data_IF_640968750609
#
_entry.id   IF_640968750609
#
_cell.length_a   1.000
_cell.length_b   1.000
_cell.length_c   1.000
_cell.angle_alpha   90.00
_cell.angle_beta   90.00
_cell.angle_gamma   90.00
#
_symmetry.space_group_name_H-M   'P 1'
#
loop_
_entity.id
_entity.type
_entity.pdbx_description
1 polymer ?
#
# COMPACT_ATOMS: atom_id res chain seq x y z
N UNK A 1 3.53 15.69 -20.56
CA UNK A 1 3.87 15.43 -19.14
C UNK A 1 2.45 17.13 -18.48
N UNK A 2 3.32 17.83 -19.05
CA UNK A 2 2.21 19.23 -18.25
C UNK A 2 0.89 19.50 -18.65
N UNK A 3 0.46 18.50 -19.52
CA UNK A 3 -1.06 18.46 -20.47
C UNK A 3 -1.46 17.24 -19.54
N UNK A 4 -0.99 16.40 -18.87
CA UNK A 4 -1.67 15.20 -18.16
C UNK A 4 -1.56 15.95 -16.59
N UNK A 5 -0.52 17.02 -15.99
CA UNK A 5 -0.75 16.92 -14.60
C UNK A 5 -2.21 18.37 -15.06
N UNK A 6 -1.66 19.18 -15.72
CA UNK A 6 -3.41 20.22 -15.78
C UNK A 6 -4.63 19.66 -15.70
N UNK A 7 -4.50 18.38 -16.75
CA UNK A 7 -6.08 17.45 -16.56
C UNK A 7 -6.31 17.31 -15.36
N UNK A 8 -5.24 16.50 -14.54
CA UNK A 8 -5.09 15.46 -13.67
C UNK A 8 -6.13 16.52 -12.22
N UNK A 9 -5.32 17.77 -12.56
CA UNK A 9 -6.05 18.90 -11.37
C UNK A 9 -6.85 19.27 -11.97
N UNK A 10 -7.59 19.75 -13.10
CA UNK A 10 -8.91 20.20 -13.32
C UNK A 10 -9.37 19.03 -12.81
N UNK A 11 -9.60 17.98 -13.06
CA UNK A 11 -10.42 16.96 -12.63
C UNK A 11 -11.12 16.75 -11.17
N UNK A 12 -9.66 16.81 -10.46
CA UNK A 12 -9.67 17.29 -8.87
C UNK A 12 -10.16 18.20 -8.77
N UNK A 13 -10.34 19.80 -9.46
CA UNK A 13 -11.18 20.38 -8.92
C UNK A 13 -12.47 20.80 -9.35
N UNK A 14 -12.70 19.86 -10.56
CA UNK A 14 -14.11 20.09 -11.28
C UNK A 14 -15.31 18.86 -10.57
N UNK A 15 -14.16 17.81 -10.51
CA UNK A 15 -15.18 16.41 -9.89
C UNK A 15 -14.39 15.28 -9.49
N UNK A 16 -13.96 15.63 -7.96
CA UNK A 16 -13.21 15.08 -6.95
C UNK A 16 -13.41 13.70 -6.65
N UNK A 17 -14.69 13.38 -6.47
CA UNK A 17 -15.62 12.34 -6.84
C UNK A 17 -15.97 11.26 -7.59
N UNK A 18 -15.31 11.94 -8.79
CA UNK A 18 -15.34 11.07 -10.27
C UNK A 18 -15.09 9.98 -10.07
N UNK A 19 -16.30 8.68 -10.69
CA UNK A 19 -16.12 7.67 -11.35
C UNK A 19 -15.13 7.02 -12.41
N UNK A 20 -14.32 7.88 -12.70
CA UNK A 20 -13.59 7.40 -14.10
C UNK A 20 -12.79 6.71 -13.28
N UNK A 21 -12.43 5.50 -14.42
CA UNK A 21 -10.87 4.93 -14.15
C UNK A 21 -9.69 6.04 -14.80
N UNK A 22 -8.54 5.45 -14.85
CA UNK A 22 -7.74 5.87 -15.21
C UNK A 22 -7.32 5.42 -16.87
N UNK A 23 -7.68 4.58 -17.34
CA UNK A 23 -8.12 4.35 -18.39
C UNK A 23 -8.67 5.04 -19.10
N UNK A 24 -10.40 5.26 -18.87
CA UNK A 24 -11.31 5.90 -19.18
C UNK A 24 -10.59 7.60 -19.42
N UNK A 25 -10.11 8.30 -18.25
CA UNK A 25 -9.54 9.37 -18.27
C UNK A 25 -8.18 9.84 -19.47
N UNK A 26 -7.56 8.64 -19.79
CA UNK A 26 -6.20 8.86 -20.35
C UNK A 26 -6.94 8.88 -21.58
N UNK A 27 -8.25 7.72 -22.28
CA UNK A 27 -8.87 7.46 -23.57
C UNK A 27 -9.85 9.11 -24.08
N UNK A 28 -10.09 9.40 -22.82
CA UNK A 28 -10.57 11.08 -22.82
C UNK A 28 -10.21 12.12 -23.75
N UNK A 29 -8.68 12.19 -22.84
CA UNK A 29 -7.96 13.06 -23.26
C UNK A 29 -6.75 12.70 -24.23
N UNK A 30 -7.17 11.81 -24.84
CA UNK A 30 -6.34 11.13 -26.20
C UNK A 30 -4.82 11.00 -25.86
N UNK A 31 -4.36 10.69 -24.81
CA UNK A 31 -3.40 10.54 -24.30
C UNK A 31 -2.21 9.63 -25.70
N UNK A 32 -1.26 9.51 -26.19
CA UNK A 32 -0.80 8.85 -27.00
C UNK A 32 -0.27 7.20 -26.10
N UNK A 33 -0.20 6.15 -27.34
CA UNK A 33 0.22 5.07 -26.55
C UNK A 33 1.71 4.99 -26.07
N UNK A 34 2.31 5.87 -26.27
CA UNK A 34 4.18 6.22 -25.64
C UNK A 34 3.44 6.78 -24.54
N UNK A 35 3.16 7.65 -24.19
CA UNK A 35 3.00 8.28 -22.89
C UNK A 35 2.50 7.01 -22.03
N UNK A 36 1.23 6.89 -22.61
CA UNK A 36 0.83 5.96 -21.56
C UNK A 36 1.63 4.67 -21.17
N UNK A 37 2.72 3.73 -21.87
CA UNK A 37 2.78 2.66 -21.66
C UNK A 37 4.34 3.04 -20.90
N UNK A 38 5.04 4.25 -20.98
CA UNK A 38 6.30 4.68 -20.93
C UNK A 38 6.52 5.84 -19.85
N UNK A 39 5.37 6.31 -19.42
CA UNK A 39 5.03 6.89 -18.09
C UNK A 39 3.80 6.88 -17.39
N UNK A 40 2.69 6.75 -17.45
CA UNK A 40 1.12 7.00 -17.15
C UNK A 40 1.48 5.66 -16.39
N UNK A 41 0.93 4.24 -16.81
CA UNK A 41 0.85 3.26 -16.59
C UNK A 41 2.14 2.85 -15.15
N UNK A 42 3.82 3.40 -16.05
CA UNK A 42 4.72 3.20 -14.64
C UNK A 42 4.56 3.42 -13.25
N UNK A 43 4.24 5.05 -13.39
CA UNK A 43 3.90 5.89 -12.26
C UNK A 43 3.35 4.79 -11.46
N UNK A 44 1.77 4.99 -12.14
CA UNK A 44 1.11 4.09 -10.85
C UNK A 44 1.28 2.31 -10.69
N UNK A 45 1.83 1.73 -11.42
CA UNK A 45 2.73 0.59 -11.29
C UNK A 45 3.85 0.29 -10.09
N UNK A 46 4.53 1.64 -10.18
CA UNK A 46 5.66 1.44 -9.10
C UNK A 46 4.98 1.86 -7.94
N UNK A 47 3.54 2.55 -7.78
CA UNK A 47 3.42 2.79 -6.31
C UNK A 47 3.01 2.03 -5.56
N UNK A 48 1.64 1.56 -6.47
CA UNK A 48 0.61 0.15 -5.80
C UNK A 48 1.18 -0.86 -6.58
N UNK A 49 2.52 -1.40 -7.01
CA UNK A 49 3.07 -3.11 -7.43
C UNK A 49 1.79 -3.85 -8.31
N UNK A 50 1.26 -2.83 -9.26
CA UNK A 50 0.23 -3.45 -10.06
C UNK A 50 0.20 -3.67 -11.59
N UNK A 51 -0.32 -4.76 -12.27
CA UNK A 51 -0.04 -4.91 -13.39
C UNK A 51 -0.58 -3.69 -14.18
N UNK A 52 -0.83 -3.64 -15.67
CA UNK A 52 -1.27 -2.64 -16.48
C UNK A 52 -2.71 -2.64 -16.42
N UNK A 53 -3.39 -3.91 -16.39
CA UNK A 53 -4.94 -3.20 -16.54
C UNK A 53 -5.25 -3.23 -15.25
N UNK A 54 -4.67 -3.54 -14.27
CA UNK A 54 -5.15 -3.17 -12.49
C UNK A 54 -5.18 -1.54 -12.57
N UNK A 55 -3.82 -1.17 -13.03
CA UNK A 55 -3.75 0.51 -13.20
C UNK A 55 -4.77 1.31 -14.04
N UNK A 56 -4.95 0.55 -15.11
CA UNK A 56 -5.90 1.47 -16.32
C UNK A 56 -7.43 1.51 -15.20
N UNK A 57 -7.63 0.12 -14.27
CA UNK A 57 -9.04 0.36 -13.63
C UNK A 57 -9.06 0.89 -12.68
N UNK A 58 -7.81 1.79 -12.22
CA UNK A 58 -7.92 2.37 -10.79
C UNK A 58 -8.54 3.68 -10.88
N UNK A 59 -9.33 4.19 -9.64
CA UNK A 59 -9.93 5.32 -9.90
C UNK A 59 -9.02 6.83 -9.87
N UNK A 60 -9.63 7.30 -11.26
CA UNK A 60 -8.42 8.42 -11.57
C UNK A 60 -8.71 9.47 -10.71
N UNK A 61 -9.70 9.57 -10.15
CA UNK A 61 -9.96 10.93 -8.43
C UNK A 61 -9.11 10.38 -7.66
N UNK A 62 -9.12 9.24 -7.25
CA UNK A 62 -7.93 8.77 -6.05
C UNK A 62 -6.81 8.92 -6.11
N UNK A 63 -6.44 8.27 -7.58
CA UNK A 63 -4.80 9.00 -8.09
C UNK A 63 -4.89 10.37 -8.21
N UNK A 64 -4.98 10.60 -8.71
CA UNK A 64 -4.96 12.13 -8.93
C UNK A 64 -4.76 12.79 -7.30
N UNK A 65 -5.47 12.54 -6.17
CA UNK A 65 -5.58 13.63 -4.89
C UNK A 65 -4.26 12.60 -4.24
N UNK A 66 -3.88 11.32 -4.58
CA UNK A 66 -2.81 11.06 -3.53
C UNK A 66 -1.04 11.41 -4.62
N UNK A 67 -1.26 11.57 -5.89
CA UNK A 67 -0.15 12.66 -6.83
C UNK A 67 0.10 13.78 -6.74
N UNK A 68 -0.95 14.49 -6.00
CA UNK A 68 -1.21 15.88 -6.05
C UNK A 68 -0.47 15.88 -4.21
N UNK A 69 -1.48 15.46 -3.90
CA UNK A 69 -0.89 15.17 -1.99
C UNK A 69 0.83 14.88 -2.05
N UNK A 70 1.22 13.89 -2.83
CA UNK A 70 2.86 13.90 -2.79
C UNK A 70 3.37 14.47 -3.81
N UNK A 71 3.22 16.03 -4.36
CA UNK A 71 3.64 16.35 -4.98
C UNK A 71 4.32 16.10 -6.25
N UNK A 72 3.74 15.00 -7.01
CA UNK A 72 4.10 14.46 -8.28
C UNK A 72 3.11 15.35 -9.64
N UNK A 73 2.59 16.32 -9.19
CA UNK A 73 1.40 16.43 -10.20
C UNK A 73 2.07 18.49 -10.40
N UNK A 74 3.47 18.38 -9.56
CA UNK A 74 4.32 19.98 -9.73
C UNK A 74 5.36 19.43 -10.65
N UNK A 75 5.35 20.47 -11.52
CA UNK A 75 7.17 20.55 -12.10
C UNK A 75 8.50 21.12 -11.33
N UNK A 76 7.79 21.78 -10.50
CA UNK A 76 8.83 23.02 -9.52
C UNK A 76 8.43 22.52 -8.16
N UNK A 77 9.21 22.80 -7.06
CA UNK A 77 9.18 22.80 -5.88
C UNK A 77 7.96 21.48 -5.42
N UNK A 78 8.53 20.41 -5.55
CA UNK A 78 8.05 19.26 -5.09
C UNK A 78 9.13 19.21 -4.16
N UNK A 79 8.27 18.35 -2.99
CA UNK A 79 8.53 18.19 -1.42
C UNK A 79 10.00 17.31 -1.71
N UNK A 80 10.90 17.69 -0.74
CA UNK A 80 11.98 16.49 -0.25
C UNK A 80 11.06 16.04 1.02
N UNK A 81 11.50 14.60 0.01
CA UNK A 81 11.19 12.79 0.54
C UNK A 81 12.10 12.83 1.67
N UNK A 82 11.63 12.41 2.66
CA UNK A 82 12.61 11.60 4.14
C UNK A 82 12.33 10.81 4.33
N UNK A 83 13.20 10.12 5.04
CA UNK A 83 13.10 8.37 5.62
C UNK A 83 13.59 8.90 6.78
N UNK A 84 12.81 7.63 7.61
CA UNK A 84 13.45 7.47 9.03
C UNK A 84 14.67 6.71 9.44
N UNK A 85 15.53 7.31 10.23
CA UNK A 85 16.86 7.00 10.13
C UNK A 85 17.21 5.39 11.16
N UNK A 86 17.53 4.65 10.35
CA UNK A 86 17.00 3.10 10.71
C UNK A 86 16.23 2.26 10.32
N UNK A 87 15.24 3.09 9.42
CA UNK A 87 13.71 2.39 9.03
C UNK A 87 13.15 2.57 10.10
N UNK A 88 12.01 1.87 9.63
CA UNK A 88 10.76 1.97 9.90
C UNK A 88 10.69 1.14 11.48
N UNK A 89 11.19 -0.34 11.99
CA UNK A 89 11.60 -0.86 12.86
C UNK A 89 11.89 0.45 14.25
N UNK A 90 12.90 1.35 13.92
CA UNK A 90 12.85 1.88 14.88
C UNK A 90 12.03 2.57 15.90
N UNK A 91 11.06 2.93 15.07
CA UNK A 91 9.63 3.70 15.82
C UNK A 91 8.51 2.56 16.22
N UNK A 92 8.63 1.38 15.67
CA UNK A 92 8.19 0.58 16.23
C UNK A 92 8.56 -0.04 17.45
N UNK A 93 9.94 -0.32 17.64
CA UNK A 93 10.66 -0.92 18.74
C UNK A 93 10.43 0.64 19.87
N UNK A 94 9.93 1.73 19.52
CA UNK A 94 9.70 2.87 20.41
C UNK A 94 8.66 2.67 21.11
N UNK A 95 7.82 2.45 20.46
CA UNK A 95 6.33 2.21 20.61
C UNK A 95 6.35 1.21 21.37
N UNK A 96 6.80 -0.07 20.81
CA UNK A 96 6.50 -1.63 21.74
C UNK A 96 7.07 -1.76 22.77
N UNK A 97 7.84 -0.54 23.39
CA UNK A 97 8.97 -0.72 24.58
C UNK A 97 7.88 0.39 25.33
N UNK A 98 6.77 0.72 25.13
CA UNK A 98 6.10 1.49 26.04
C UNK A 98 4.38 0.69 26.16
N UNK A 99 4.49 -0.85 25.91
CA UNK A 99 2.83 -1.30 25.61
C UNK A 99 3.75 -2.53 27.11
N UNK A 100 2.26 -2.68 28.18
CA UNK A 100 2.97 -3.41 29.24
C UNK A 100 3.10 -5.04 28.49
N UNK A 101 2.87 -5.36 27.60
CA UNK A 101 2.60 -6.93 26.59
C UNK A 101 2.92 -6.69 25.03
N UNK A 102 4.18 -7.18 24.20
CA UNK A 102 4.25 -7.83 23.13
C UNK A 102 4.08 -9.10 23.10
N UNK A 103 3.23 -9.72 21.73
CA UNK A 103 3.22 -11.43 22.02
C UNK A 103 3.31 -11.39 20.27
N UNK A 104 4.39 -11.37 20.05
CA UNK A 104 5.10 -11.48 18.08
C UNK A 104 5.46 -13.20 18.30
N UNK A 105 4.92 -13.29 17.14
CA UNK A 105 4.48 -14.97 16.68
C UNK A 105 3.04 -15.93 17.44
N UNK A 106 2.42 -14.76 18.19
CA UNK A 106 0.91 -15.70 18.29
C UNK A 106 -0.31 -14.80 17.38
N UNK A 107 -0.38 -15.84 16.61
CA UNK A 107 -1.31 -15.94 15.41
C UNK A 107 -2.80 -15.66 15.95
N UNK A 108 -3.76 -14.88 15.70
CA UNK A 108 -5.06 -14.54 16.21
C UNK A 108 -5.64 -15.40 15.26
N UNK A 109 -6.90 -16.72 15.60
CA UNK A 109 -7.25 -17.18 14.90
C UNK A 109 -8.91 -16.92 15.13
N UNK A 110 -9.79 -16.29 15.63
CA UNK A 110 -10.97 -15.66 16.10
C UNK A 110 -11.13 -14.56 17.28
N UNK A 111 -12.74 -14.30 16.71
CA UNK A 111 -12.23 -12.95 17.26
C UNK A 111 -14.08 -12.59 17.69
N UNK A 112 -14.46 -12.71 19.05
CA UNK A 112 -15.73 -12.40 18.98
C UNK A 112 -16.33 -11.55 19.85
N UNK A 113 -17.60 -10.87 19.95
CA UNK A 113 -18.16 -10.06 20.66
C UNK A 113 -18.72 -10.75 21.46
N UNK A 114 -18.60 -9.98 22.76
CA UNK A 114 -19.79 -10.74 24.20
C UNK A 114 -20.31 -9.29 24.66
N UNK A 115 -21.25 -8.98 25.40
CA UNK A 115 -22.34 -7.85 26.10
C UNK A 115 -20.99 -7.00 26.68
N UNK A 116 -20.22 -7.89 27.29
CA UNK A 116 -19.13 -7.14 28.47
C UNK A 116 -17.91 -7.60 28.09
N UNK A 117 -17.33 -7.65 26.93
CA UNK A 117 -16.13 -8.00 26.56
C UNK A 117 -15.73 -8.69 25.13
N UNK A 118 -14.48 -8.65 24.73
CA UNK A 118 -14.03 -9.16 23.52
C UNK A 118 -13.50 -10.27 23.13
N UNK A 119 -13.47 -11.28 22.99
CA UNK A 119 -12.87 -12.62 22.96
C UNK A 119 -12.27 -12.95 22.03
N UNK A 120 -10.74 -13.01 22.38
CA UNK A 120 -9.84 -13.86 21.12
C UNK A 120 -9.32 -14.81 21.82
N UNK A 121 -9.42 -15.67 20.26
CA UNK A 121 -8.65 -17.10 20.64
C UNK A 121 -7.03 -17.05 19.66
N UNK A 122 -6.15 -17.96 20.03
CA UNK A 122 -5.02 -17.90 19.31
C UNK A 122 -4.87 -19.48 18.53
N UNK A 123 -3.51 -19.50 18.15
CA UNK A 123 -3.00 -20.73 17.45
C UNK A 123 -2.64 -21.93 18.72
N UNK A 124 -2.37 -21.40 19.65
CA UNK A 124 -2.45 -22.45 20.74
C UNK A 124 -3.23 -22.97 21.70
N UNK A 125 -4.37 -22.08 20.91
CA UNK A 125 -5.92 -22.75 21.84
C UNK A 125 -6.13 -21.72 23.02
N UNK A 126 -5.42 -20.47 23.26
CA UNK A 126 -5.69 -19.81 24.52
C UNK A 126 -6.60 -18.79 24.14
N UNK A 127 -7.56 -18.35 25.18
CA UNK A 127 -8.69 -17.42 25.12
C UNK A 127 -8.32 -16.39 25.97
N UNK A 128 -8.58 -15.45 25.30
CA UNK A 128 -8.08 -14.05 25.99
C UNK A 128 -9.28 -13.48 26.00
N UNK A 129 -9.71 -12.54 27.19
CA UNK A 129 -10.51 -11.69 27.43
C UNK A 129 -10.36 -10.09 27.87
N UNK A 130 -10.70 -9.40 26.44
CA UNK A 130 -10.47 -7.77 26.85
C UNK A 130 -11.65 -6.99 26.74
N UNK A 131 -11.67 -5.45 27.61
CA UNK A 131 -12.83 -5.04 27.53
C UNK A 131 -12.94 -4.28 26.33
N UNK A 132 -12.00 -3.99 25.28
CA UNK A 132 -11.77 -3.23 23.80
C UNK A 132 -10.87 -3.71 23.03
N UNK A 133 -11.07 -3.88 21.57
CA UNK A 133 -10.02 -4.50 20.93
C UNK A 133 -10.22 -3.40 19.19
N UNK A 134 -8.79 -3.50 18.97
CA UNK A 134 -8.71 -2.66 17.52
C UNK A 134 -7.79 -3.98 16.76
N UNK A 135 -8.69 -4.48 15.43
CA UNK A 135 -8.59 -5.15 14.62
C UNK A 135 -7.16 -4.32 13.65
N UNK A 136 -6.42 -4.64 13.57
CA UNK A 136 -5.29 -3.69 13.15
C UNK A 136 -4.12 -4.17 11.90
N UNK A 137 -5.18 -5.72 11.04
CA UNK A 137 -4.65 -6.35 10.23
C UNK A 137 -5.13 -5.77 8.70
N UNK A 138 -5.15 -6.27 7.72
CA UNK A 138 -5.63 -6.20 6.67
C UNK A 138 -7.17 -6.52 6.90
N UNK A 139 -8.07 -5.80 5.93
CA UNK A 139 -9.34 -5.40 5.86
C UNK A 139 -10.37 -6.93 6.02
N UNK A 140 -9.35 -7.92 4.85
CA UNK A 140 -10.20 -9.16 4.42
C UNK A 140 -9.74 -9.99 5.57
N UNK A 141 -8.56 -10.01 6.54
CA UNK A 141 -8.16 -10.65 7.47
C UNK A 141 -8.46 -10.41 8.54
N UNK A 142 -8.98 -9.19 8.89
CA UNK A 142 -10.05 -8.74 9.95
C UNK A 142 -11.49 -9.23 9.66
N UNK A 143 -12.12 -9.45 8.74
CA UNK A 143 -13.55 -9.93 8.42
C UNK A 143 -13.46 -11.44 8.65
N UNK A 144 -12.03 -12.17 8.09
CA UNK A 144 -11.77 -13.86 8.08
C UNK A 144 -12.02 -13.74 10.11
N UNK A 145 -11.10 -13.08 10.57
CA UNK A 145 -11.11 -13.16 12.04
C UNK A 145 -12.99 -13.31 12.67
N UNK A 146 -13.66 -11.89 12.13
CA UNK A 146 -14.69 -12.42 12.53
C UNK A 146 -15.61 -13.21 12.69
N UNK A 147 -16.13 -13.99 13.51
CA UNK A 147 -17.17 -14.85 14.20
C UNK A 147 -18.24 -14.26 13.92
N UNK A 148 -18.86 -13.13 14.20
CA UNK A 148 -20.10 -12.33 14.79
C UNK A 148 -20.18 -11.31 13.73
N UNK A 149 -19.42 -11.23 12.29
CA UNK A 149 -19.50 -10.05 11.51
C UNK A 149 -21.01 -9.89 11.73
N UNK A 150 -20.86 -8.22 11.20
CA UNK A 150 -22.20 -7.43 11.00
C UNK A 150 -22.56 -7.82 9.28
N UNK A 151 -23.58 -7.57 8.68
CA UNK A 151 -23.59 -7.54 6.90
C UNK A 151 -22.83 -6.27 6.83
N UNK A 152 -22.75 -4.87 7.52
CA UNK A 152 -21.90 -3.95 6.89
C UNK A 152 -20.62 -4.07 7.43
N UNK A 153 -20.50 -5.16 7.97
CA UNK A 153 -18.94 -5.28 8.08
C UNK A 153 -18.49 -6.22 7.06
N UNK A 154 -19.19 -7.05 6.68
CA UNK A 154 -18.99 -7.73 5.75
C UNK A 154 -19.00 -6.95 4.41
N UNK A 155 -19.71 -6.24 4.03
CA UNK A 155 -19.62 -5.48 2.79
C UNK A 155 -18.93 -4.51 2.89
N UNK A 156 -18.28 -3.70 3.87
CA UNK A 156 -17.76 -2.66 3.80
C UNK A 156 -16.38 -3.52 3.53
N UNK A 157 -15.62 -4.53 4.93
CA UNK A 157 -14.34 -4.94 4.73
C UNK A 157 -14.08 -6.17 3.79
N UNK A 158 -14.85 -6.71 2.76
CA UNK A 158 -15.26 -7.26 1.79
C UNK A 158 -15.02 -6.47 0.71
N UNK A 159 -15.25 -5.43 0.47
CA UNK A 159 -14.90 -4.80 -0.65
C UNK A 159 -12.93 -4.61 -0.74
N UNK A 160 -12.17 -4.66 0.23
CA UNK A 160 -10.62 -4.20 -0.22
C UNK A 160 -10.20 -6.01 -0.55
N UNK A 161 -9.63 -6.02 -1.78
CA UNK A 161 -9.16 -6.98 -2.32
C UNK A 161 -7.23 -6.25 -2.16
N UNK A 162 -6.40 -7.40 -2.45
CA UNK A 162 -4.98 -7.23 -1.89
C UNK A 162 -4.23 -8.36 -3.32
N UNK A 163 -3.24 -7.66 -3.90
CA UNK A 163 -2.28 -8.11 -4.94
C UNK A 163 -1.50 -9.03 -4.24
N UNK A 164 -0.59 -10.35 -4.36
CA UNK A 164 0.11 -11.09 -3.97
C UNK A 164 1.81 -10.42 -4.75
N UNK A 165 2.53 -10.15 -3.97
CA UNK A 165 3.68 -9.51 -4.81
C UNK A 165 4.96 -10.22 -3.99
N UNK A 166 5.65 -10.64 -5.13
CA UNK A 166 7.30 -11.41 -4.46
C UNK A 166 7.66 -10.21 -4.68
N UNK A 167 8.93 -10.18 -3.25
CA UNK A 167 9.61 -8.80 -2.96
C UNK A 167 10.83 -10.12 -3.14
N UNK A 168 12.60 -9.68 -3.22
CA UNK A 168 13.54 -10.05 -3.22
C UNK A 168 14.46 -8.72 -3.16
N UNK A 169 15.20 -8.99 -1.79
CA UNK A 169 15.86 -7.98 -1.18
C UNK A 169 17.39 -8.64 -1.79
N UNK A 170 18.48 -8.35 -2.43
CA UNK A 170 19.33 -8.88 -3.24
C UNK A 170 20.69 -7.86 -3.49
N UNK A 171 21.73 -7.82 -3.84
CA UNK A 171 22.94 -6.89 -4.31
C UNK A 171 23.33 -7.08 -5.76
N UNK A 172 22.52 -7.40 -6.48
CA UNK A 172 22.54 -7.58 -7.81
C UNK A 172 22.05 -5.66 -8.46
N UNK A 173 23.27 -5.05 -8.78
CA UNK A 173 22.97 -3.61 -9.26
C UNK A 173 22.18 -4.23 -10.73
N UNK A 174 22.69 -4.99 -11.79
CA UNK A 174 22.77 -5.34 -13.17
C UNK A 174 20.75 -5.19 -13.66
N UNK A 175 20.22 -5.34 -12.64
CA UNK A 175 18.87 -5.27 -12.78
C UNK A 175 18.15 -3.24 -12.75
N UNK A 176 19.57 -2.47 -12.27
CA UNK A 176 19.07 -1.51 -12.58
C UNK A 176 19.82 -0.66 -13.71
N UNK A 177 19.64 0.62 -14.09
CA UNK A 177 20.35 1.18 -15.42
C UNK A 177 21.65 1.33 -15.41
N UNK A 178 22.07 0.97 -16.80
CA UNK A 178 23.69 0.66 -16.83
C UNK A 178 24.36 2.25 -16.45
N UNK A 179 23.89 3.00 -16.46
CA UNK A 179 24.17 4.78 -16.63
C UNK A 179 23.36 4.96 -15.22
N UNK A 180 24.47 5.48 -14.56
CA UNK A 180 24.08 5.64 -12.61
C UNK A 180 23.30 6.83 -12.64
N UNK A 181 24.03 8.28 -13.61
CA UNK A 181 22.95 9.54 -13.82
C UNK A 181 21.11 9.10 -13.88
N UNK A 182 20.93 8.01 -14.59
CA UNK A 182 19.91 7.18 -14.70
C UNK A 182 19.31 6.29 -14.15
N UNK A 183 19.76 6.23 -12.68
CA UNK A 183 19.23 5.21 -11.75
C UNK A 183 18.52 6.26 -10.92
N UNK A 184 17.16 6.32 -10.68
CA UNK A 184 16.35 6.60 -9.69
C UNK A 184 16.47 6.03 -8.53
N UNK A 185 15.62 6.28 -7.30
CA UNK A 185 14.97 5.55 -6.42
C UNK A 185 14.42 4.54 -6.83
N UNK A 186 13.80 4.51 -7.43
CA UNK A 186 12.55 3.73 -8.18
C UNK A 186 12.84 3.70 -9.68
N UNK A 187 12.94 1.87 -9.87
CA UNK A 187 13.83 1.86 -11.27
C UNK A 187 12.27 1.04 -12.08
N UNK A 188 11.58 1.21 -13.08
CA UNK A 188 10.52 0.35 -13.72
C UNK A 188 11.24 -0.05 -15.04
N UNK A 189 11.35 -0.98 -15.33
CA UNK A 189 11.61 -2.02 -16.06
C UNK A 189 10.70 -2.60 -17.33
N UNK A 190 10.91 -1.97 -18.57
CA UNK A 190 9.89 -2.76 -19.78
C UNK A 190 10.95 -3.41 -20.68
N UNK A 191 10.28 -4.52 -21.11
CA UNK A 191 10.55 -5.54 -21.78
C UNK A 191 10.77 -5.21 -23.39
N UNK A 192 9.74 -3.77 -23.63
CA UNK A 192 9.63 -3.29 -25.51
C UNK A 192 8.91 -2.61 -24.62
N UNK A 193 8.94 -1.46 -26.57
CA UNK A 193 8.13 -0.50 -26.41
C UNK A 193 6.78 -0.57 -26.27
N UNK A 194 5.93 -1.57 -26.48
CA UNK A 194 4.40 -2.50 -26.57
C UNK A 194 3.98 -2.98 -25.87
N UNK A 195 4.79 -3.61 -24.84
CA UNK A 195 4.20 -4.44 -23.94
C UNK A 195 3.76 -4.76 -22.92
N UNK A 196 2.48 -4.81 -22.56
CA UNK A 196 1.51 -5.04 -21.78
C UNK A 196 2.38 -6.21 -20.61
N UNK A 197 2.21 -5.38 -19.24
CA UNK A 197 2.93 -6.14 -18.16
C UNK A 197 1.54 -6.41 -17.23
N UNK A 198 1.84 -7.92 -17.15
CA UNK A 198 0.85 -8.47 -16.25
C UNK A 198 1.21 -7.98 -15.09
N UNK A 199 2.55 -8.44 -14.75
CA UNK A 199 2.45 -7.72 -13.19
C UNK A 199 3.72 -6.55 -13.94
N UNK A 200 3.50 -5.14 -12.38
CA UNK A 200 4.99 -4.94 -12.68
C UNK A 200 6.17 -5.09 -12.16
N UNK A 201 7.29 -4.65 -12.86
CA UNK A 201 8.18 -4.98 -12.59
C UNK A 201 9.53 -3.64 -12.01
N UNK A 202 9.89 -3.45 -10.98
CA UNK A 202 10.35 -2.31 -10.32
C UNK A 202 11.48 -2.64 -9.22
N UNK A 203 12.16 -1.84 -9.25
CA UNK A 203 13.65 -2.40 -8.67
C UNK A 203 13.65 -0.94 -7.90
N UNK A 204 13.93 -1.02 -6.38
CA UNK A 204 14.54 0.19 -6.04
C UNK A 204 15.85 0.01 -5.21
N UNK A 205 16.21 0.85 -5.72
CA UNK A 205 17.89 1.03 -5.40
C UNK A 205 17.60 1.83 -3.73
N UNK A 206 17.82 0.53 -2.86
CA UNK A 206 17.60 1.26 -0.99
C UNK A 206 19.03 1.90 -0.63
N UNK A 207 19.81 2.39 -1.16
CA UNK A 207 21.06 2.70 -0.78
C UNK A 207 20.54 4.34 -1.31
N UNK A 208 20.12 4.66 -2.71
CA UNK A 208 19.39 6.55 -2.78
C UNK A 208 18.39 6.38 -1.67
N UNK A 209 17.71 5.80 -1.95
CA UNK A 209 15.96 5.74 -0.60
C UNK A 209 16.24 5.76 0.54
N UNK A 210 17.40 5.42 1.14
CA UNK A 210 17.28 5.30 2.72
C UNK A 210 18.84 5.68 2.89
N UNK A 211 19.89 6.15 2.10
CA UNK A 211 20.93 6.62 2.33
C UNK A 211 21.55 6.17 2.95
N UNK A 212 21.75 4.32 2.40
CA UNK A 212 22.68 3.41 2.98
C UNK A 212 24.12 3.95 2.37
N UNK A 213 25.38 2.87 2.26
CA UNK A 213 26.51 3.57 1.47
C UNK A 213 26.43 2.70 0.09
N UNK A 214 27.14 3.09 -0.48
CA UNK A 214 26.83 2.62 -2.23
C UNK A 214 28.04 1.56 -2.68
N UNK A 215 28.77 1.28 -1.24
CA UNK A 215 30.13 0.21 -1.01
C UNK A 215 29.37 -1.12 -0.76
N UNK A 216 28.22 -1.17 -0.12
CA UNK A 216 27.33 -2.43 0.00
C UNK A 216 25.76 -2.30 -0.72
N UNK A 217 25.73 -2.51 -1.88
CA UNK A 217 24.69 -2.20 -2.95
C UNK A 217 23.78 -3.12 -2.06
N UNK A 218 22.05 -2.41 -2.01
CA UNK A 218 21.09 -2.84 -1.81
C UNK A 218 19.86 -2.45 -2.69
N UNK A 219 19.50 -3.58 -3.18
CA UNK A 219 18.33 -3.34 -4.16
C UNK A 219 17.66 -4.46 -3.74
N UNK A 220 15.56 -3.81 -3.51
CA UNK A 220 14.42 -4.48 -3.68
C UNK A 220 13.73 -4.77 -4.88
N UNK A 221 13.57 -5.85 -5.50
CA UNK A 221 12.86 -6.19 -6.92
C UNK A 221 11.54 -7.22 -7.12
N UNK A 222 10.83 -6.12 -7.09
CA UNK A 222 9.33 -6.62 -7.08
C UNK A 222 9.30 -7.66 -8.22
N UNK A 223 8.30 -8.55 -8.48
CA UNK A 223 7.68 -9.20 -8.97
C UNK A 223 8.90 -9.74 -10.09
N UNK A 224 9.88 -10.86 -10.03
CA UNK A 224 11.23 -10.92 -10.76
C UNK A 224 10.37 -11.99 -11.64
N UNK A 225 11.18 -12.45 -12.91
CA UNK A 225 10.55 -13.12 -14.09
C UNK A 225 11.46 -14.81 -13.37
N UNK A 226 10.13 -15.75 -13.26
CA UNK A 226 10.25 -17.05 -13.08
C UNK A 226 11.76 -17.39 -14.42
N UNK A 227 12.84 -17.42 -13.57
CA UNK A 227 14.18 -17.99 -14.14
C UNK A 227 15.31 -17.16 -13.67
N UNK A 228 15.17 -15.51 -13.67
CA UNK A 228 15.75 -14.81 -13.05
C UNK A 228 16.35 -14.66 -11.60
N UNK A 229 16.11 -16.09 -10.92
CA UNK A 229 16.23 -16.44 -9.48
C UNK A 229 17.65 -16.88 -10.00
N UNK A 230 18.11 -17.64 -11.30
CA UNK A 230 19.45 -17.75 -11.46
C UNK A 230 20.85 -16.85 -11.65
N UNK A 231 20.05 -15.97 -12.13
CA UNK A 231 21.09 -14.42 -12.58
C UNK A 231 21.06 -13.67 -11.40
N UNK A 232 20.43 -13.55 -10.51
CA UNK A 232 20.14 -12.22 -9.29
C UNK A 232 21.73 -12.73 -7.95
N UNK A 233 22.90 -11.93 -7.99
CA UNK A 233 23.76 -12.44 -7.51
C UNK A 233 23.70 -11.92 -5.84
N UNK A 234 23.42 -12.91 -4.74
CA UNK A 234 23.64 -12.70 -2.99
C UNK A 234 21.75 -12.31 -2.73
N UNK A 235 21.52 -13.01 -3.42
CA UNK A 235 19.96 -12.81 -2.79
C UNK A 235 19.73 -13.17 -1.07
N UNK A 236 19.64 -11.45 -0.25
CA UNK A 236 19.62 -11.47 0.53
C UNK A 236 18.52 -12.40 1.38
N UNK A 237 17.06 -11.82 1.10
CA UNK A 237 16.25 -12.13 1.54
C UNK A 237 15.00 -12.40 0.54
N UNK A 238 14.15 -13.28 0.55
CA UNK A 238 12.58 -13.43 0.12
C UNK A 238 11.92 -13.27 0.34
N UNK A 239 10.42 -12.34 0.37
CA UNK A 239 9.02 -12.32 0.91
C UNK A 239 8.09 -12.22 0.00
N UNK A 240 7.00 -12.55 0.72
CA UNK A 240 5.41 -12.14 -0.20
C UNK A 240 5.12 -11.28 0.34
N UNK A 241 4.73 -9.68 -0.54
CA UNK A 241 3.71 -8.88 0.26
C UNK A 241 2.30 -8.89 -0.22
N UNK A 242 1.17 -8.69 0.19
CA UNK A 242 -0.37 -8.44 0.17
C UNK A 242 0.10 -6.84 0.02
N UNK A 243 -0.67 -6.20 -1.16
CA UNK A 243 -0.77 -4.76 -1.35
C UNK A 243 -1.65 -4.61 -1.37
N UNK A 244 -2.70 -3.62 -1.02
CA UNK A 244 -4.27 -3.58 -1.38
C UNK A 244 -4.23 -3.12 -2.72
N UNK A 245 -5.26 -3.58 -3.19
CA UNK A 245 -5.66 -3.07 -4.61
C UNK A 245 -7.32 -1.73 -4.58
N UNK A 246 -7.08 -0.82 -4.98
CA UNK A 246 -8.13 0.32 -5.28
C UNK A 246 -8.90 0.33 -6.52
N UNK A 247 -10.19 -0.35 -5.78
CA UNK A 247 -11.11 0.07 -7.13
C UNK A 247 -12.45 0.82 -6.91
N UNK A 248 -13.20 1.65 -7.47
CA UNK A 248 -14.05 2.19 -7.13
C UNK A 248 -15.60 1.76 -6.14
N UNK A 249 -15.20 0.43 -5.66
CA UNK A 249 -16.19 -0.40 -4.91
C UNK A 249 -15.20 0.06 -3.61
N UNK A 250 -13.80 -0.42 -3.38
CA UNK A 250 -12.99 -0.33 -2.27
C UNK A 250 -12.91 0.96 -1.75
N UNK A 251 -12.83 2.54 -3.21
CA UNK A 251 -12.83 3.41 -2.33
C UNK A 251 -14.41 4.24 -1.93
N UNK A 252 -15.30 3.30 -2.30
CA UNK A 252 -16.40 3.92 -1.67
C UNK A 252 -16.73 3.26 -0.44
N UNK A 253 -16.00 1.94 -0.35
CA UNK A 253 -16.22 1.24 1.19
C UNK A 253 -15.26 2.03 2.35
N UNK A 254 -14.61 3.18 1.95
CA UNK A 254 -13.06 3.63 2.68
C UNK A 254 -14.26 4.62 3.79
N UNK A 255 -15.31 5.63 2.73
CA UNK A 255 -15.52 6.37 3.32
C UNK A 255 -16.55 6.11 4.69
N UNK A 256 -16.58 4.62 4.95
CA UNK A 256 -17.92 4.09 5.43
C UNK A 256 -17.06 3.59 6.77
N UNK A 257 -15.58 3.29 6.83
CA UNK A 257 -14.71 2.25 7.51
C UNK A 257 -15.01 2.79 9.00
N UNK A 258 -15.43 3.96 9.12
CA UNK A 258 -15.44 5.02 10.04
C UNK A 258 -16.77 4.61 10.62
N UNK A 259 -17.94 4.10 10.47
CA UNK A 259 -18.89 3.63 10.68
C UNK A 259 -18.93 2.19 11.56
N UNK A 260 -17.91 1.17 11.29
CA UNK A 260 -18.00 -0.03 11.60
C UNK A 260 -17.59 0.14 12.82
N UNK A 261 -17.67 -1.43 13.74
CA UNK A 261 -17.63 -1.50 14.94
C UNK A 261 -18.54 -1.23 15.97
N UNK A 262 -18.10 -1.45 16.77
CA UNK A 262 -18.57 -1.16 18.10
C UNK A 262 -17.95 -0.39 19.42
N UNK A 263 -18.97 0.02 20.50
CA UNK A 263 -18.13 0.46 21.82
C UNK A 263 -16.95 -0.31 22.04
N UNK A 264 -17.18 -1.06 21.73
CA UNK A 264 -15.72 -2.35 22.24
C UNK A 264 -14.70 -3.11 20.82
N UNK A 265 -15.27 -2.85 19.96
CA UNK A 265 -14.52 -3.56 18.91
C UNK A 265 -13.91 -2.00 18.02
N UNK A 266 -13.07 -2.19 17.05
CA UNK A 266 -12.97 -0.94 16.40
C UNK A 266 -11.88 -1.48 15.21
N UNK A 267 -11.71 -0.99 13.86
CA UNK A 267 -11.17 -1.16 13.12
C UNK A 267 -9.77 -0.37 12.42
N UNK A 268 -8.73 -0.62 12.76
CA UNK A 268 -7.63 0.23 11.75
C UNK A 268 -6.79 -0.61 11.24
N UNK A 269 -5.86 0.12 10.26
CA UNK A 269 -5.31 -0.12 8.78
C UNK A 269 -5.11 0.52 7.88
N UNK A 270 -3.45 0.35 7.38
CA UNK A 270 -3.25 1.39 5.85
C UNK A 270 -4.55 1.76 4.63
N UNK A 271 -5.20 0.60 4.62
CA UNK A 271 -6.67 0.57 3.80
C UNK A 271 -7.98 1.72 4.20
N UNK A 272 -7.75 2.43 5.46
CA UNK A 272 -8.70 3.51 5.84
C UNK A 272 -8.17 5.02 4.60
N UNK A 273 -6.77 4.93 4.19
CA UNK A 273 -6.00 5.93 2.88
C UNK A 273 -5.71 5.36 2.03
N UNK A 274 -4.25 5.85 1.42
CA UNK A 274 -3.68 5.43 0.18
C UNK A 274 -3.10 4.00 0.56
N UNK A 275 -2.61 2.96 1.55
CA UNK A 275 -1.80 2.68 2.32
C UNK A 275 -0.45 2.05 2.57
N UNK A 276 -0.07 3.38 3.10
CA UNK A 276 0.94 4.15 3.52
C UNK A 276 0.64 4.05 5.36
N UNK A 277 2.19 3.89 5.65
CA UNK A 277 2.46 4.07 7.08
C UNK A 277 1.79 4.72 7.75
N UNK A 278 1.25 5.86 7.22
CA UNK A 278 0.93 7.59 7.96
C UNK A 278 -0.71 6.93 8.09
N UNK A 279 -1.22 5.83 6.58
CA UNK A 279 -2.47 5.76 6.97
C UNK A 279 -2.73 5.13 8.29
N UNK A 280 -1.94 3.67 8.51
CA UNK A 280 -2.24 2.86 9.40
C UNK A 280 -2.08 3.64 10.84
N UNK A 281 -0.87 4.34 10.90
CA UNK A 281 -0.98 5.67 12.24
C UNK A 281 -2.35 6.14 12.42
N UNK A 282 -2.43 6.77 11.45
CA UNK A 282 -3.97 8.10 11.39
C UNK A 282 -5.12 6.81 12.16
N UNK A 283 -5.07 5.89 11.09
CA UNK A 283 -6.76 4.76 11.62
C UNK A 283 -6.31 4.69 12.83
N UNK A 284 -5.22 3.91 13.18
CA UNK A 284 -5.50 3.42 14.91
C UNK A 284 -5.68 4.38 15.79
N UNK A 285 -5.08 6.18 15.79
CA UNK A 285 -5.53 7.11 16.39
C UNK A 285 -6.87 7.22 16.47
N UNK A 286 -7.45 7.04 15.41
CA UNK A 286 -8.98 7.22 14.88
C UNK A 286 -9.64 5.71 15.75
N UNK A 287 -9.18 4.80 15.88
CA UNK A 287 -9.76 3.37 16.28
C UNK A 287 -9.72 3.69 17.62
N UNK A 288 -8.94 4.26 18.58
CA UNK A 288 -8.32 4.07 19.80
C UNK A 288 -9.91 5.28 20.22
N UNK A 289 -9.22 6.68 19.44
CA UNK A 289 -10.43 7.58 20.20
C UNK A 289 -12.30 7.26 19.73
N UNK A 290 -12.16 6.20 18.85
CA UNK A 290 -13.68 6.02 18.72
C UNK A 290 -14.32 5.23 20.09
N UNK A 291 -12.86 3.75 20.59
CA UNK A 291 -13.18 3.53 21.96
C UNK A 291 -12.81 4.01 23.42
N UNK A 292 -12.51 5.34 23.36
CA UNK A 292 -12.68 6.79 24.40
C UNK A 292 -11.87 6.66 25.08
N UNK A 293 -10.31 6.66 24.35
CA UNK A 293 -9.07 6.69 24.74
C UNK A 293 -8.73 7.88 23.80
N UNK A 294 -8.48 8.54 24.52
CA UNK A 294 -7.88 10.40 24.20
C UNK A 294 -6.10 9.77 24.36
N UNK A 295 -5.81 10.67 22.82
CA UNK A 295 -4.35 11.04 22.72
C UNK A 295 -3.97 12.30 23.52
#
# INVERSE_FOLDING_TARGET
>A
MRRFQKAALALLADDPDSTLTYGEFLARHRFDGYFVYHYALPVVSCVWSMGHQEALAYPAAYLFAFLDHHGFLVLRDAPTWHTVVGGSRSYVEAVTARLDAVRPGTRVTAVSRKPDSVEIDDEHGEHHSFDKVVLATHADEALRLLTDAAQDEQEVLGAFGYSSNVAWLHRDESVLPPRREARGSWNYRLHGCTTSADRSRVSYWMNRLQGHSEDDPLVVTLNPRDGEEQGLDRVVARMTYLHPTYTSASVAAQRRLGTLGSDRLAFAGAYHGWGFHEDGCRSGVAAAAALGTTW
#
